data_IF_794324803344
#
_entry.id   IF_794324803344
#
_cell.length_a   1.000
_cell.length_b   1.000
_cell.length_c   1.000
_cell.angle_alpha   90.00
_cell.angle_beta   90.00
_cell.angle_gamma   90.00
#
_symmetry.space_group_name_H-M   'P 1'
#
loop_
_entity.id
_entity.type
_entity.pdbx_description
1 polymer ?
#
# COMPACT_ATOMS: atom_id res chain seq x y z
N UNK A 1 25.21 -21.63 10.61
CA UNK A 1 23.78 -22.13 10.19
C UNK A 1 23.20 -21.15 11.29
N UNK A 2 22.03 -20.82 10.99
CA UNK A 2 21.16 -20.06 11.25
C UNK A 2 20.15 -21.39 12.32
N UNK A 3 19.84 -21.39 13.46
CA UNK A 3 19.19 -21.91 14.42
C UNK A 3 17.68 -22.11 13.88
N UNK A 4 17.12 -22.91 13.53
CA UNK A 4 15.74 -23.29 13.11
C UNK A 4 14.59 -22.42 14.29
N UNK A 5 15.04 -22.36 15.32
CA UNK A 5 14.01 -21.62 16.53
C UNK A 5 13.85 -19.91 15.98
N UNK A 6 15.27 -19.54 15.28
CA UNK A 6 15.69 -17.96 14.72
C UNK A 6 14.28 -17.51 13.63
N UNK A 7 14.85 -18.98 12.79
CA UNK A 7 13.67 -18.40 10.97
C UNK A 7 12.17 -18.27 11.13
N UNK A 8 11.98 -19.37 11.93
CA UNK A 8 10.46 -19.74 12.89
C UNK A 8 10.04 -18.03 13.00
N UNK A 9 10.89 -17.25 14.16
CA UNK A 9 9.81 -16.20 14.95
C UNK A 9 10.67 -15.16 13.65
N UNK A 10 11.47 -15.32 12.76
CA UNK A 10 11.10 -13.91 11.55
C UNK A 10 9.96 -14.36 10.75
N UNK A 11 9.76 -15.73 10.55
CA UNK A 11 8.86 -15.94 9.60
C UNK A 11 7.61 -15.28 10.40
N UNK A 12 7.28 -15.61 11.41
CA UNK A 12 5.80 -15.38 12.55
C UNK A 12 6.09 -13.76 12.48
N UNK A 13 7.23 -12.76 12.51
CA UNK A 13 7.09 -11.55 12.49
C UNK A 13 7.23 -11.06 11.48
N UNK A 14 7.09 -11.72 10.25
CA UNK A 14 7.32 -10.63 8.95
C UNK A 14 5.41 -11.18 8.60
N UNK A 15 4.90 -12.15 9.26
CA UNK A 15 3.74 -12.42 9.17
C UNK A 15 2.79 -11.50 9.33
N UNK A 16 3.15 -11.15 11.30
CA UNK A 16 2.57 -10.52 12.06
C UNK A 16 2.72 -8.89 11.33
N UNK A 17 3.68 -8.46 10.47
CA UNK A 17 3.83 -7.23 10.17
C UNK A 17 3.25 -6.92 8.45
N UNK A 18 3.01 -8.13 8.10
CA UNK A 18 2.03 -7.98 7.02
C UNK A 18 0.44 -7.94 7.39
N UNK A 19 0.07 -8.49 8.16
CA UNK A 19 -0.84 -8.85 8.62
C UNK A 19 -1.44 -7.85 9.35
N UNK A 20 -0.95 -6.81 9.90
CA UNK A 20 -1.20 -5.90 11.15
C UNK A 20 -1.35 -4.72 9.58
N UNK A 21 -0.55 -4.64 8.39
CA UNK A 21 -0.81 -3.73 7.31
C UNK A 21 -1.94 -3.72 6.72
N UNK A 22 -2.47 -5.29 6.50
CA UNK A 22 -3.64 -6.05 5.64
C UNK A 22 -4.73 -5.48 6.79
N UNK A 23 -4.65 -5.89 7.60
CA UNK A 23 -5.44 -5.50 9.19
C UNK A 23 -5.97 -3.94 9.06
N UNK A 24 -5.01 -3.24 9.12
CA UNK A 24 -5.23 -1.98 8.88
C UNK A 24 -6.13 -1.34 7.92
N UNK A 25 -5.88 -1.23 6.63
CA UNK A 25 -6.61 -1.27 5.48
C UNK A 25 -7.80 -1.67 5.59
N UNK A 26 -8.20 -3.22 5.81
CA UNK A 26 -9.31 -3.73 5.72
C UNK A 26 -10.31 -3.36 6.77
N UNK A 27 -9.57 -3.16 8.30
CA UNK A 27 -10.56 -2.62 9.35
C UNK A 27 -11.13 -1.16 9.35
N UNK A 28 -10.30 -0.46 8.18
CA UNK A 28 -10.76 1.03 7.91
C UNK A 28 -11.60 1.03 6.50
N UNK A 29 -11.57 0.11 5.71
CA UNK A 29 -12.49 0.17 5.04
C UNK A 29 -14.05 -0.66 5.57
N UNK A 30 -14.09 -1.35 6.12
CA UNK A 30 -15.47 -1.77 6.83
C UNK A 30 -15.72 -0.92 7.73
N UNK A 31 -15.07 -0.43 8.78
CA UNK A 31 -15.75 0.87 9.44
C UNK A 31 -15.65 2.04 8.83
N UNK A 32 -15.35 1.93 7.66
CA UNK A 32 -16.12 3.86 6.79
C UNK A 32 -17.27 3.14 6.08
N UNK A 33 -17.77 1.71 6.10
CA UNK A 33 -18.75 1.17 5.20
C UNK A 33 -20.05 0.90 6.26
N UNK A 34 -19.64 0.87 7.59
CA UNK A 34 -20.47 0.63 8.79
C UNK A 34 -20.88 2.36 9.11
N UNK A 35 -20.27 3.25 9.05
CA UNK A 35 -20.83 4.23 9.47
C UNK A 35 -19.81 5.32 10.61
N UNK A 36 -18.47 4.44 10.69
CA UNK A 36 -17.76 4.64 11.47
C UNK A 36 -16.44 5.36 11.24
N UNK A 37 -16.46 6.50 10.54
CA UNK A 37 -14.59 6.45 9.64
C UNK A 37 -13.82 7.06 11.24
N UNK A 38 -14.51 8.08 12.23
CA UNK A 38 -13.21 7.90 12.83
C UNK A 38 -12.44 6.37 13.79
N UNK A 39 -13.41 5.57 14.10
CA UNK A 39 -13.04 4.35 14.49
C UNK A 39 -11.86 3.86 13.37
N UNK A 40 -13.05 3.44 12.09
CA UNK A 40 -11.51 3.34 11.58
C UNK A 40 -10.40 3.67 11.31
N UNK A 41 -10.37 5.26 11.43
CA UNK A 41 -8.97 5.98 11.37
C UNK A 41 -7.76 5.43 12.41
N UNK A 42 -8.50 5.64 14.03
CA UNK A 42 -8.01 4.91 15.15
C UNK A 42 -7.72 3.68 14.72
N UNK A 43 -7.91 2.57 14.57
CA UNK A 43 -7.79 1.57 14.20
C UNK A 43 -6.93 1.34 13.08
N UNK A 44 -6.76 1.68 11.90
CA UNK A 44 -5.70 1.74 11.21
C UNK A 44 -4.53 2.44 11.83
N UNK A 45 -4.32 3.63 12.00
CA UNK A 45 -3.00 4.43 13.16
C UNK A 45 -2.76 3.38 13.96
N UNK A 46 -3.47 2.63 14.88
CA UNK A 46 -3.21 1.77 15.71
C UNK A 46 -2.42 0.71 15.22
N UNK A 47 -3.35 -0.11 14.14
CA UNK A 47 -2.18 -1.29 13.82
C UNK A 47 -1.11 -0.78 12.85
N UNK A 48 -0.99 0.05 12.22
CA UNK A 48 0.29 0.54 11.58
C UNK A 48 1.50 1.22 12.25
N UNK A 49 0.73 1.85 13.98
CA UNK A 49 1.93 2.45 14.84
C UNK A 49 2.24 1.01 14.92
N UNK A 50 2.04 0.14 15.33
CA UNK A 50 2.07 -1.47 16.28
C UNK A 50 3.02 -2.12 14.87
N UNK A 51 2.44 -2.04 13.61
CA UNK A 51 3.29 -2.80 12.51
C UNK A 51 5.18 -2.38 12.34
N UNK A 52 4.76 -1.29 12.59
CA UNK A 52 6.59 -0.22 12.55
C UNK A 52 7.15 -0.39 13.64
N UNK A 53 6.34 -0.45 15.28
CA UNK A 53 6.81 -1.09 16.46
C UNK A 53 7.75 -1.95 16.18
N UNK A 54 6.82 -2.95 15.82
CA UNK A 54 7.67 -4.65 15.99
C UNK A 54 8.87 -4.13 15.19
N UNK A 55 8.81 -3.82 13.57
CA UNK A 55 10.01 -3.96 13.07
C UNK A 55 11.22 -3.25 13.56
N UNK A 56 10.95 -1.95 14.06
CA UNK A 56 12.12 -1.17 14.32
C UNK A 56 12.44 -1.95 15.84
N UNK A 57 11.87 -2.75 16.57
CA UNK A 57 12.32 -3.32 18.19
C UNK A 57 13.35 -4.63 17.97
N UNK A 58 13.19 -4.99 16.29
CA UNK A 58 13.54 -6.55 16.11
C UNK A 58 15.20 -6.50 15.73
N UNK A 59 15.80 -6.70 17.00
CA UNK A 59 17.45 -7.18 16.67
C UNK A 59 18.18 -7.83 15.62
N UNK A 60 16.97 -8.80 14.95
CA UNK A 60 17.44 -9.87 13.93
C UNK A 60 17.50 -8.88 12.22
N UNK A 61 17.94 -9.89 11.43
CA UNK A 61 17.86 -9.74 10.29
C UNK A 61 16.09 -10.04 9.56
N UNK A 62 15.55 -8.89 9.60
CA UNK A 62 13.93 -9.24 9.20
C UNK A 62 13.50 -9.26 7.67
N UNK A 63 14.24 -8.82 6.98
CA UNK A 63 14.64 -8.81 5.70
C UNK A 63 16.12 -8.75 5.20
N UNK A 64 16.02 -10.11 4.26
CA UNK A 64 17.59 -10.05 3.37
C UNK A 64 17.38 -9.72 2.30
N UNK A 65 18.32 -9.80 1.63
CA UNK A 65 18.78 -9.03 0.88
C UNK A 65 17.38 -9.76 -0.70
N UNK A 66 17.47 -10.88 -0.53
CA UNK A 66 16.45 -11.78 -1.32
C UNK A 66 14.95 -11.31 -0.97
N UNK A 67 14.78 -11.17 0.12
CA UNK A 67 13.48 -10.57 0.93
C UNK A 67 12.96 -8.68 -0.08
N UNK A 68 14.31 -8.31 0.03
CA UNK A 68 14.22 -7.08 -0.22
C UNK A 68 13.90 -7.18 -1.73
N UNK A 69 14.66 -7.96 -2.82
CA UNK A 69 14.58 -7.96 -4.01
C UNK A 69 12.79 -8.37 -4.78
N UNK A 70 12.66 -9.12 -3.86
CA UNK A 70 11.09 -9.71 -4.03
C UNK A 70 10.12 -8.63 -3.72
N UNK A 71 10.53 -7.96 -2.41
CA UNK A 71 9.60 -7.08 -1.95
C UNK A 71 9.59 -5.70 -3.21
N UNK A 72 10.65 -5.48 -3.38
CA UNK A 72 10.77 -4.69 -4.61
C UNK A 72 9.92 -5.44 -6.02
N UNK A 73 10.13 -6.08 -6.64
CA UNK A 73 9.29 -7.12 -7.12
C UNK A 73 7.69 -6.49 -7.56
N UNK A 74 7.68 -7.13 -5.99
CA UNK A 74 6.04 -6.80 -5.89
C UNK A 74 5.81 -5.98 -5.91
N UNK A 75 6.61 -5.06 -4.95
CA UNK A 75 6.27 -3.39 -5.03
C UNK A 75 5.93 -2.47 -6.92
N UNK A 76 6.48 -2.63 -7.51
CA UNK A 76 6.68 -2.56 -8.91
C UNK A 76 5.37 -3.27 -9.40
N UNK A 77 5.08 -4.58 -9.28
CA UNK A 77 3.98 -4.91 -9.75
C UNK A 77 2.49 -4.30 -9.44
N UNK A 78 2.64 -4.13 -7.99
CA UNK A 78 1.65 -3.48 -7.36
C UNK A 78 1.04 -2.36 -7.92
N UNK A 79 2.44 -1.21 -7.86
CA UNK A 79 2.15 0.04 -8.83
C UNK A 79 1.93 -0.16 -10.35
N UNK A 80 2.22 -1.12 -10.61
CA UNK A 80 2.18 -1.55 -12.24
C UNK A 80 0.76 -1.95 -12.57
N UNK A 81 -0.40 -2.56 -11.72
CA UNK A 81 -1.37 -3.34 -11.44
C UNK A 81 -2.27 -1.99 -11.50
N UNK A 82 -1.91 -0.88 -10.42
CA UNK A 82 -2.82 -0.16 -10.33
C UNK A 82 -3.04 1.46 -10.75
N UNK A 83 -1.26 1.45 -11.72
CA UNK A 83 -1.21 2.25 -12.66
C UNK A 83 -2.26 1.93 -13.85
N UNK A 84 -2.76 0.69 -14.51
CA UNK A 84 -3.03 0.20 -15.73
C UNK A 84 -4.76 0.22 -15.14
N UNK A 85 -5.18 -0.34 -13.76
CA UNK A 85 -6.26 -0.17 -13.56
C UNK A 85 -6.80 0.87 -13.00
N UNK A 86 -6.09 2.21 -13.13
CA UNK A 86 -6.74 3.78 -12.99
C UNK A 86 -6.96 4.23 -14.13
N UNK A 87 -5.90 3.99 -15.08
CA UNK A 87 -5.58 4.29 -16.58
C UNK A 87 -7.16 3.71 -17.71
N UNK A 88 -7.51 2.43 -17.17
CA UNK A 88 -8.96 2.36 -17.69
C UNK A 88 -9.86 2.80 -16.93
N UNK A 89 -9.98 2.68 -15.44
CA UNK A 89 -11.45 3.15 -14.82
C UNK A 89 -11.23 4.79 -15.26
N UNK A 90 -10.52 5.49 -14.87
CA UNK A 90 -11.21 6.73 -15.00
C UNK A 90 -11.07 7.60 -16.08
N UNK A 91 -10.54 7.20 -17.29
CA UNK A 91 -11.20 7.47 -18.50
C UNK A 91 -12.64 7.13 -19.11
N UNK A 92 -12.77 5.55 -18.53
CA UNK A 92 -13.88 4.96 -18.80
C UNK A 92 -15.35 5.99 -18.14
N UNK A 93 -14.90 6.07 -17.07
CA UNK A 93 -16.01 6.85 -16.21
C UNK A 93 -16.18 8.41 -16.49
N UNK A 94 -14.95 9.03 -17.41
CA UNK A 94 -15.31 10.28 -17.41
C UNK A 94 -15.46 10.25 -19.05
N UNK A 95 -15.68 9.10 -19.76
CA UNK A 95 -15.95 9.45 -20.93
C UNK A 95 -17.65 8.83 -21.14
N UNK A 96 -18.57 7.80 -19.99
CA UNK A 96 -19.36 7.44 -19.51
C UNK A 96 -20.30 9.04 -18.82
N UNK A 97 -19.45 9.99 -17.98
CA UNK A 97 -20.00 10.98 -17.25
C UNK A 97 -20.01 12.04 -18.29
N UNK A 98 -19.34 12.11 -19.40
CA UNK A 98 -19.49 13.33 -20.63
C UNK A 98 -20.34 12.64 -21.62
N UNK A 99 -21.03 11.75 -21.40
CA UNK A 99 -22.01 11.05 -22.46
C UNK A 99 -23.38 10.78 -21.94
N UNK A 100 -23.67 11.96 -20.45
CA UNK A 100 -24.46 12.03 -19.58
C UNK A 100 -25.03 10.60 -18.76
N UNK A 101 -24.52 9.55 -19.27
CA UNK A 101 -24.78 7.82 -19.03
C UNK A 101 -24.61 8.06 -17.45
N UNK A 102 -23.79 8.49 -16.61
CA UNK A 102 -23.92 8.26 -15.24
C UNK A 102 -23.26 9.76 -14.89
N UNK A 103 -24.01 10.11 -13.05
CA UNK A 103 -23.55 11.11 -12.86
C UNK A 103 -22.02 11.08 -12.18
N UNK A 104 -21.17 11.68 -12.14
CA UNK A 104 -20.28 11.91 -11.50
C UNK A 104 -19.91 11.52 -10.07
N UNK A 105 -19.03 10.59 -9.59
CA UNK A 105 -19.45 10.14 -8.79
C UNK A 105 -18.48 10.87 -7.20
N UNK A 106 -18.91 11.30 -6.36
CA UNK A 106 -18.30 12.42 -5.76
C UNK A 106 -17.02 11.88 -4.78
N UNK A 107 -17.21 10.63 -4.43
CA UNK A 107 -15.69 9.37 -3.95
C UNK A 107 -15.28 9.09 -4.52
N UNK A 108 -15.45 9.21 -5.79
CA UNK A 108 -13.80 9.25 -6.95
C UNK A 108 -12.85 10.00 -7.30
N UNK A 109 -13.50 11.05 -6.65
CA UNK A 109 -12.63 12.94 -6.67
C UNK A 109 -11.34 12.62 -5.66
N UNK A 110 -11.44 11.82 -4.74
CA UNK A 110 -10.40 12.43 -3.75
C UNK A 110 -9.47 10.58 -3.92
N UNK A 111 -9.81 9.46 -4.83
CA UNK A 111 -8.93 8.57 -5.36
C UNK A 111 -8.45 8.98 -6.54
N UNK A 112 -8.92 10.19 -7.35
CA UNK A 112 -7.84 10.13 -8.24
C UNK A 112 -6.93 10.93 -7.32
N UNK A 113 -6.86 12.27 -6.61
CA UNK A 113 -6.06 12.78 -6.32
C UNK A 113 -4.66 11.88 -6.16
N UNK A 114 -5.36 11.03 -5.49
CA UNK A 114 -4.45 9.81 -4.37
C UNK A 114 -3.78 9.09 -5.37
N UNK A 115 -4.04 8.50 -6.88
CA UNK A 115 -3.10 8.07 -7.61
C UNK A 115 -2.79 9.34 -8.26
N UNK A 116 -2.88 9.87 -8.64
CA UNK A 116 -2.17 11.13 -8.96
C UNK A 116 -0.75 11.43 -8.05
N UNK A 117 -1.22 11.54 -6.87
CA UNK A 117 0.13 11.56 -5.94
C UNK A 117 0.59 10.50 -5.66
N UNK A 118 0.04 9.16 -6.07
CA UNK A 118 0.79 8.19 -5.91
C UNK A 118 2.04 8.03 -7.15
N UNK A 119 1.15 8.23 -8.47
CA UNK A 119 1.96 8.44 -10.00
C UNK A 119 2.98 9.43 -9.46
N UNK A 120 2.97 10.77 -9.13
CA UNK A 120 4.23 12.10 -9.19
C UNK A 120 5.06 11.07 -8.17
N UNK A 121 4.67 11.30 -6.98
CA UNK A 121 5.69 10.21 -6.06
C UNK A 121 6.68 9.01 -6.49
N UNK A 122 5.85 8.38 -7.37
CA UNK A 122 6.56 7.04 -8.27
C UNK A 122 8.20 7.62 -9.31
N UNK A 123 6.84 8.76 -9.63
CA UNK A 123 7.88 9.19 -11.36
C UNK A 123 8.86 10.21 -10.55
N UNK A 124 8.98 10.66 -9.43
CA UNK A 124 9.85 11.42 -8.84
C UNK A 124 11.09 11.04 -8.37
N UNK A 125 10.27 9.55 -7.57
CA UNK A 125 11.32 9.06 -6.94
C UNK A 125 12.33 8.11 -8.27
N UNK A 126 11.86 7.45 -8.89
CA UNK A 126 12.71 6.77 -10.26
C UNK A 126 13.31 7.56 -10.99
N UNK A 127 12.98 9.42 -11.06
CA UNK A 127 13.68 9.95 -11.96
C UNK A 127 15.12 10.56 -10.39
N UNK A 128 14.82 10.48 -9.46
CA UNK A 128 15.77 10.46 -8.20
C UNK A 128 16.98 9.44 -8.32
N UNK A 129 16.42 8.27 -8.18
CA UNK A 129 17.28 6.85 -8.68
C UNK A 129 18.40 7.01 -9.80
N UNK A 130 17.23 7.44 -11.17
CA UNK A 130 18.47 7.48 -12.34
C UNK A 130 19.58 8.26 -12.21
N UNK A 131 19.20 9.90 -11.47
CA UNK A 131 20.34 10.67 -11.60
C UNK A 131 21.43 10.53 -10.54
N UNK A 132 21.34 9.42 -9.64
CA UNK A 132 22.31 8.89 -8.64
C UNK A 132 23.26 8.01 -9.40
N UNK A 133 22.69 7.18 -10.43
CA UNK A 133 23.63 6.23 -11.34
C UNK A 133 24.58 6.77 -11.89
N UNK A 134 24.29 7.86 -12.79
CA UNK A 134 24.95 8.48 -13.80
C UNK A 134 26.09 9.73 -13.43
#
# INVERSE_FOLDING_TARGET
MSNPNTQSRERSYRRLYAGLWLLSGVALAAFITLGYPIIGVIAFVVSATVAIAIVRRYDGPLFDERDRSRQAAASQRTVAIVGISSAIVFPTVTALWALDVVAWPVWLTPIAFFVAALSFVHLGSTLYETTQVA
#
